data_IF_369269585422
#
_entry.id   IF_369269585422
#
_cell.length_a   1.000
_cell.length_b   1.000
_cell.length_c   1.000
_cell.angle_alpha   90.00
_cell.angle_beta   90.00
_cell.angle_gamma   90.00
#
_symmetry.space_group_name_H-M   'P 1'
#
loop_
_entity.id
_entity.type
_entity.pdbx_description
1 polymer ?
#
# COMPACT_ATOMS: atom_id res chain seq x y z
N UNK A 1 -12.48 8.16 20.90
CA UNK A 1 -12.77 7.62 20.45
C UNK A 1 -11.77 7.20 19.12
N UNK A 2 -11.12 6.55 19.06
CA UNK A 2 -9.78 6.19 17.74
C UNK A 2 -10.54 6.03 16.61
N UNK A 3 -10.74 6.60 15.53
CA UNK A 3 -11.38 6.71 14.27
C UNK A 3 -10.25 5.34 13.73
N UNK A 4 -11.38 4.33 13.09
CA UNK A 4 -11.08 2.93 13.12
C UNK A 4 -10.15 3.36 11.54
N UNK A 5 -8.89 2.59 11.46
CA UNK A 5 -8.17 2.24 10.02
C UNK A 5 -9.47 1.94 9.10
N UNK A 6 -8.78 2.25 7.80
CA UNK A 6 -9.66 2.49 6.67
C UNK A 6 -9.56 0.70 5.91
N UNK A 7 -7.81 0.43 6.64
CA UNK A 7 -7.30 -0.93 5.94
C UNK A 7 -7.57 -1.97 7.25
N UNK A 8 -7.64 -2.97 6.88
CA UNK A 8 -7.31 -3.65 8.50
C UNK A 8 -6.28 -4.80 7.91
N UNK A 9 -5.22 -4.64 9.21
CA UNK A 9 -4.50 -5.26 9.64
C UNK A 9 -4.61 -6.83 9.02
N UNK A 10 -3.22 -7.69 8.27
CA UNK A 10 -3.39 -8.83 8.64
C UNK A 10 -3.65 -9.26 10.04
N UNK A 11 -4.19 -10.83 10.60
CA UNK A 11 -4.00 -11.45 11.67
C UNK A 11 -3.25 -12.21 11.80
N UNK A 12 -2.21 -12.84 10.99
CA UNK A 12 -0.89 -13.47 11.00
C UNK A 12 0.42 -12.89 11.66
N UNK A 13 0.95 -13.71 11.86
CA UNK A 13 2.57 -13.52 12.18
C UNK A 13 3.64 -13.17 10.81
N UNK A 14 4.30 -12.16 10.67
CA UNK A 14 5.05 -11.64 9.49
C UNK A 14 5.73 -13.09 8.85
N UNK A 15 5.98 -13.83 9.81
CA UNK A 15 6.63 -15.00 9.52
C UNK A 15 6.10 -15.93 8.49
N UNK A 16 4.79 -16.06 8.74
CA UNK A 16 3.49 -17.24 7.64
C UNK A 16 3.93 -16.55 6.63
N UNK A 17 3.65 -18.11 6.20
CA UNK A 17 3.89 -18.12 4.31
C UNK A 17 2.38 -17.48 3.79
N UNK A 18 1.30 -17.00 4.47
CA UNK A 18 -0.04 -16.33 4.47
C UNK A 18 0.15 -15.65 4.37
N UNK A 19 1.01 -14.51 5.38
CA UNK A 19 0.93 -13.45 5.69
C UNK A 19 1.06 -12.00 4.58
N UNK A 20 1.74 -12.41 2.97
CA UNK A 20 1.89 -11.52 2.13
C UNK A 20 0.49 -11.38 1.84
N UNK A 21 0.02 -12.93 1.25
CA UNK A 21 -2.07 -12.85 0.86
C UNK A 21 -2.63 -11.84 1.85
N UNK A 22 -2.60 -12.05 2.87
CA UNK A 22 -3.09 -11.19 3.50
C UNK A 22 -2.62 -9.67 3.48
N UNK A 23 -2.01 -9.39 3.22
CA UNK A 23 -1.55 -8.03 3.23
C UNK A 23 -2.37 -7.30 1.58
N UNK A 24 -1.71 -8.27 0.66
CA UNK A 24 -2.53 -8.01 -0.76
C UNK A 24 -3.79 -7.86 -0.66
N UNK A 25 -4.52 -8.81 -0.03
CA UNK A 25 -5.69 -8.47 0.31
C UNK A 25 -6.48 -7.35 0.75
N UNK A 26 -6.06 -6.85 1.87
CA UNK A 26 -6.20 -5.75 2.53
C UNK A 26 -5.34 -4.66 1.87
N UNK A 27 -4.61 -4.67 1.00
CA UNK A 27 -4.12 -3.13 0.36
C UNK A 27 -5.10 -3.62 -0.80
N UNK A 28 -5.50 -4.20 -1.80
CA UNK A 28 -6.07 -4.41 -3.61
C UNK A 28 -7.06 -3.12 -3.23
N UNK A 29 -8.17 -3.37 -2.26
CA UNK A 29 -9.47 -2.21 -2.33
C UNK A 29 -8.92 -0.76 -2.41
N UNK A 30 -7.91 -0.02 -1.79
CA UNK A 30 -7.39 0.90 -1.14
C UNK A 30 -6.23 1.50 -2.56
N UNK A 31 -5.25 0.00 -3.36
CA UNK A 31 -4.53 0.55 -4.46
C UNK A 31 -5.30 0.80 -5.89
N UNK A 32 -6.24 -0.61 -5.82
CA UNK A 32 -7.15 0.21 -7.31
C UNK A 32 -8.14 1.42 -7.07
N UNK A 33 -8.45 1.42 -5.97
CA UNK A 33 -9.21 3.37 -6.01
C UNK A 33 -8.28 3.87 -6.15
N UNK A 34 -6.63 4.53 -5.50
CA UNK A 34 -6.01 5.34 -6.20
C UNK A 34 -5.47 4.79 -7.43
N UNK A 35 -5.12 4.08 -8.15
CA UNK A 35 -4.97 3.68 -9.39
C UNK A 35 -6.12 4.19 -10.58
N UNK A 36 -7.19 4.38 -10.15
CA UNK A 36 -8.67 4.26 -11.06
C UNK A 36 -9.00 6.00 -10.89
N UNK A 37 -8.91 7.17 -9.56
CA UNK A 37 -8.66 7.88 -10.20
C UNK A 37 -7.75 8.41 -10.41
N UNK A 38 -6.53 8.14 -10.24
CA UNK A 38 -5.39 8.52 -11.36
C UNK A 38 -5.44 8.53 -13.25
N UNK A 39 -6.24 7.67 -13.09
CA UNK A 39 -6.82 7.44 -14.58
C UNK A 39 -7.64 8.40 -14.67
N UNK A 40 -8.70 8.51 -14.15
CA UNK A 40 -10.10 9.62 -14.22
C UNK A 40 -9.25 10.78 -14.42
N UNK A 41 -8.45 11.08 -13.49
CA UNK A 41 -7.62 12.45 -13.56
C UNK A 41 -6.43 12.54 -15.65
N UNK A 42 -7.23 11.48 -16.60
CA UNK A 42 -6.40 11.43 -17.55
C UNK A 42 -5.10 10.90 -17.69
N UNK A 43 -4.54 10.58 -16.26
CA UNK A 43 -3.13 9.64 -16.14
C UNK A 43 -3.35 8.32 -17.13
N UNK A 44 -1.84 8.00 -17.73
CA UNK A 44 -1.85 7.26 -18.14
C UNK A 44 -1.67 5.60 -17.60
N UNK A 45 -2.22 4.79 -17.43
CA UNK A 45 -2.83 3.47 -16.59
C UNK A 45 -1.54 3.28 -16.73
N UNK A 46 -0.60 2.73 -17.55
CA UNK A 46 0.75 1.78 -17.48
C UNK A 46 1.61 2.88 -16.50
N UNK A 47 2.13 4.16 -16.62
CA UNK A 47 2.80 5.15 -16.16
C UNK A 47 2.45 5.00 -14.90
N UNK A 48 1.12 5.26 -14.19
CA UNK A 48 0.53 5.38 -13.08
C UNK A 48 1.10 3.79 -12.09
N UNK A 49 0.57 3.01 -13.00
CA UNK A 49 1.00 1.31 -11.96
C UNK A 49 3.06 1.45 -12.20
N UNK A 50 3.73 1.87 -13.01
CA UNK A 50 4.91 1.96 -12.97
C UNK A 50 5.68 2.67 -11.81
N UNK A 51 5.12 3.80 -11.79
CA UNK A 51 5.33 4.97 -10.80
C UNK A 51 4.68 5.05 -9.29
N UNK A 52 3.64 3.62 -9.18
CA UNK A 52 3.56 3.30 -7.77
C UNK A 52 4.42 2.19 -7.18
N UNK A 53 4.52 1.09 -8.32
CA UNK A 53 5.51 0.48 -8.20
C UNK A 53 6.94 1.06 -7.35
N UNK A 54 7.40 1.73 -8.48
CA UNK A 54 8.88 2.21 -8.04
C UNK A 54 9.03 3.19 -6.38
N UNK A 55 7.84 3.50 -6.25
CA UNK A 55 7.15 4.32 -4.73
C UNK A 55 7.17 3.43 -3.90
N UNK A 56 6.64 1.85 -3.82
CA UNK A 56 6.83 1.04 -3.01
C UNK A 56 8.34 0.47 -2.99
N UNK A 57 8.64 0.25 -3.76
CA UNK A 57 10.33 -0.36 -4.08
C UNK A 57 11.23 0.64 -3.03
N UNK A 58 11.02 2.41 -3.46
CA UNK A 58 11.52 3.05 -2.55
C UNK A 58 11.62 3.22 -0.84
N UNK A 59 10.48 3.04 -0.54
CA UNK A 59 9.48 2.95 0.72
C UNK A 59 10.20 1.08 1.60
N UNK A 60 10.38 0.35 1.00
CA UNK A 60 10.71 -0.96 1.31
C UNK A 60 12.39 -0.52 1.91
N UNK A 61 12.95 0.11 0.60
CA UNK A 61 14.61 0.35 1.29
C UNK A 61 14.70 1.29 2.46
N UNK A 62 13.90 1.81 3.09
CA UNK A 62 14.06 2.71 3.66
C UNK A 62 14.00 1.98 5.50
N UNK A 63 14.94 2.19 5.66
CA UNK A 63 15.35 1.57 7.13
C UNK A 63 14.09 1.58 8.38
N UNK A 64 13.99 0.39 8.99
CA UNK A 64 13.00 0.71 9.77
C UNK A 64 13.45 1.17 11.14
N UNK A 65 12.30 2.44 11.38
CA UNK A 65 13.37 3.20 11.90
C UNK A 65 11.98 4.37 12.67
N UNK A 66 11.94 4.93 13.34
CA UNK A 66 10.96 5.57 13.87
C UNK A 66 11.29 7.23 13.21
N UNK A 67 10.61 7.65 11.82
CA UNK A 67 10.49 8.90 11.55
C UNK A 67 9.54 9.58 12.58
N UNK A 68 9.61 10.09 13.66
CA UNK A 68 8.81 10.97 14.57
C UNK A 68 8.19 12.31 13.71
N UNK A 69 7.55 12.27 13.34
CA UNK A 69 6.75 13.99 12.82
C UNK A 69 7.52 14.79 13.14
N UNK A 70 8.70 15.73 12.38
CA UNK A 70 8.87 16.66 12.87
C UNK A 70 7.79 17.90 11.84
#
# INVERSE_FOLDING_TARGET
MTKPLRINSPTLEPEDGEYLAQCQFALEPSLVKLLSIAEMAGWNRTHVVMAALTLCAELAELPEGPQALQ
#
